data_IF_441457255721
#
_entry.id   IF_441457255721
#
_cell.length_a   1.000
_cell.length_b   1.000
_cell.length_c   1.000
_cell.angle_alpha   90.00
_cell.angle_beta   90.00
_cell.angle_gamma   90.00
#
_symmetry.space_group_name_H-M   'P 1'
#
loop_
_entity.id
_entity.type
_entity.pdbx_description
1 polymer ?
#
# COMPACT_ATOMS: atom_id res chain seq x y z
N UNK A 1 -7.23 -19.70 13.33
CA UNK A 1 -5.91 -19.51 11.76
C UNK A 1 -4.88 -18.77 12.87
N UNK A 2 -4.05 -19.65 12.11
CA UNK A 2 -2.76 -19.01 12.61
C UNK A 2 -2.01 -18.21 11.13
N UNK A 3 -2.74 -16.68 11.06
CA UNK A 3 -2.16 -16.59 9.85
C UNK A 3 -0.19 -15.67 9.76
N UNK A 4 0.08 -16.39 8.99
CA UNK A 4 1.46 -16.36 8.98
C UNK A 4 2.07 -14.51 7.94
N UNK A 5 2.34 -13.98 8.75
CA UNK A 5 2.70 -12.71 8.05
C UNK A 5 4.38 -12.13 7.26
N UNK A 6 5.01 -13.40 8.20
CA UNK A 6 6.21 -13.52 7.93
C UNK A 6 6.87 -13.21 6.76
N UNK A 7 8.12 -12.22 6.32
CA UNK A 7 8.68 -12.41 5.26
C UNK A 7 7.59 -11.69 3.87
N UNK A 8 6.57 -11.40 4.58
CA UNK A 8 5.70 -10.58 3.31
C UNK A 8 6.10 -9.22 3.13
N UNK A 9 6.50 -8.56 1.87
CA UNK A 9 6.86 -7.70 2.01
C UNK A 9 6.07 -6.55 1.42
N UNK A 10 5.84 -5.65 2.40
CA UNK A 10 5.02 -4.55 2.56
C UNK A 10 5.50 -3.01 1.83
N UNK A 11 5.04 -2.42 0.99
CA UNK A 11 5.42 -1.09 0.11
C UNK A 11 4.72 0.06 1.19
N UNK A 12 5.18 0.66 1.70
CA UNK A 12 4.42 2.06 2.06
C UNK A 12 4.68 3.36 1.36
N UNK A 13 3.62 4.04 0.99
CA UNK A 13 4.52 5.33 0.18
C UNK A 13 3.57 6.58 0.84
N UNK A 14 4.20 7.34 1.68
CA UNK A 14 3.63 8.60 2.43
C UNK A 14 4.52 9.66 2.53
N UNK A 15 4.57 10.64 2.23
CA UNK A 15 5.44 11.86 1.96
C UNK A 15 5.95 12.22 3.99
N UNK A 16 4.53 11.91 4.71
CA UNK A 16 4.74 12.16 6.12
C UNK A 16 5.47 10.67 7.00
N UNK A 17 6.81 11.26 7.46
CA UNK A 17 8.04 10.28 7.97
C UNK A 17 7.04 9.85 9.23
N UNK A 18 5.86 10.52 9.55
CA UNK A 18 5.52 9.57 11.12
C UNK A 18 4.58 8.66 10.65
N UNK A 19 3.80 9.03 9.59
CA UNK A 19 2.59 7.61 8.89
C UNK A 19 3.41 6.39 8.84
N UNK A 20 4.51 6.61 7.93
CA UNK A 20 5.84 5.97 7.63
C UNK A 20 6.33 4.93 8.92
N UNK A 21 6.59 5.64 9.39
CA UNK A 21 7.18 5.04 10.84
C UNK A 21 6.03 4.10 11.94
N UNK A 22 4.77 4.52 11.37
CA UNK A 22 3.86 3.95 12.41
C UNK A 22 3.46 2.57 11.91
N UNK A 23 3.41 3.02 10.39
CA UNK A 23 3.31 1.55 9.67
C UNK A 23 4.38 0.89 9.66
N UNK A 24 5.44 0.98 9.51
CA UNK A 24 6.26 0.15 9.46
C UNK A 24 6.68 -0.23 11.39
N UNK A 25 7.10 0.47 11.98
CA UNK A 25 6.30 -0.42 13.53
C UNK A 25 5.38 -1.37 13.69
N UNK A 26 3.82 -1.27 13.37
CA UNK A 26 2.88 -2.00 13.66
C UNK A 26 3.44 -3.22 12.40
N UNK A 27 3.74 -3.19 11.43
CA UNK A 27 3.67 -4.38 10.29
C UNK A 27 5.15 -5.38 10.71
N UNK A 28 6.36 -4.55 11.13
CA UNK A 28 7.31 -5.27 11.49
C UNK A 28 6.98 -6.31 12.87
N UNK A 29 6.18 -5.34 13.68
CA UNK A 29 5.87 -6.24 14.41
C UNK A 29 5.23 -8.26 14.33
N UNK A 30 4.95 -8.19 12.91
CA UNK A 30 3.98 -9.28 12.60
C UNK A 30 4.85 -10.03 11.73
N UNK A 31 6.16 -9.88 11.44
CA UNK A 31 7.37 -10.05 10.80
C UNK A 31 7.03 -10.14 9.16
N UNK A 32 6.52 -8.50 8.71
CA UNK A 32 6.66 -8.52 7.66
C UNK A 32 8.24 -7.97 7.18
N UNK A 33 8.73 -7.76 6.21
CA UNK A 33 9.31 -6.68 5.28
C UNK A 33 8.99 -5.53 4.65
N UNK A 34 9.11 -4.58 5.78
CA UNK A 34 8.57 -2.91 5.46
C UNK A 34 9.29 -2.08 3.55
N UNK A 35 9.30 -2.04 2.94
CA UNK A 35 9.81 -0.90 2.08
C UNK A 35 8.86 0.16 2.27
N UNK A 36 9.55 1.42 2.36
CA UNK A 36 9.20 2.96 2.67
C UNK A 36 9.94 3.56 1.46
N UNK A 37 8.69 4.29 0.73
CA UNK A 37 8.83 5.45 -0.06
C UNK A 37 8.58 6.93 0.10
N UNK A 38 8.97 7.55 -0.28
CA UNK A 38 8.16 9.06 0.40
C UNK A 38 7.49 10.11 -0.57
N UNK A 39 7.10 9.48 -1.89
CA UNK A 39 6.50 9.26 -3.25
C UNK A 39 6.38 8.78 -3.80
N UNK A 40 5.69 8.80 -4.48
CA UNK A 40 4.91 7.58 -6.27
C UNK A 40 6.51 7.82 -7.25
N UNK A 41 7.75 8.57 -7.32
CA UNK A 41 8.50 8.23 -7.57
C UNK A 41 9.93 7.46 -7.20
N UNK A 42 10.04 7.69 -5.44
CA UNK A 42 10.72 6.45 -4.65
C UNK A 42 10.17 5.32 -4.89
N UNK A 43 8.93 5.41 -4.88
CA UNK A 43 8.42 4.09 -5.03
C UNK A 43 8.48 2.96 -6.25
N UNK A 44 8.47 3.94 -7.56
CA UNK A 44 8.67 3.11 -8.67
C UNK A 44 9.79 3.19 -8.44
N UNK A 45 10.70 3.48 -8.20
CA UNK A 45 12.07 3.27 -8.21
C UNK A 45 12.33 2.30 -7.44
N UNK A 46 11.94 1.74 -6.35
CA UNK A 46 11.67 0.75 -5.54
C UNK A 46 11.15 -0.41 -6.12
N UNK A 47 10.02 -0.39 -6.33
CA UNK A 47 9.03 -1.46 -6.49
C UNK A 47 9.95 -2.14 -7.45
N UNK A 48 10.33 -2.08 -8.64
CA UNK A 48 11.60 -2.89 -9.39
C UNK A 48 12.30 -4.18 -8.73
N UNK A 49 12.96 -3.57 -7.89
CA UNK A 49 13.89 -4.55 -6.97
C UNK A 49 13.22 -4.86 -5.87
N UNK A 50 12.07 -4.57 -5.08
CA UNK A 50 11.81 -5.33 -3.90
C UNK A 50 10.48 -6.06 -4.50
N UNK A 51 9.83 -5.96 -5.59
CA UNK A 51 8.24 -6.72 -5.67
C UNK A 51 7.81 -6.88 -4.31
N UNK A 52 6.96 -5.67 -4.08
CA UNK A 52 6.18 -6.20 -3.02
C UNK A 52 5.16 -6.66 -3.29
N UNK A 53 4.68 -7.38 -2.22
CA UNK A 53 2.91 -8.27 -2.39
C UNK A 53 1.88 -7.43 -2.19
N UNK A 54 2.10 -6.53 -1.70
CA UNK A 54 0.84 -5.07 -1.65
C UNK A 54 1.65 -3.35 -1.21
N UNK A 55 0.39 -2.58 -1.70
CA UNK A 55 1.02 -1.31 -1.60
C UNK A 55 0.02 -0.79 -1.17
N UNK A 56 0.72 0.08 -0.34
CA UNK A 56 -0.24 1.31 0.37
C UNK A 56 0.72 2.74 0.35
N UNK A 57 -0.50 3.07 -0.39
CA UNK A 57 -0.23 4.08 -1.22
C UNK A 57 -1.24 6.02 -0.82
N UNK A 58 -0.48 6.74 0.38
CA UNK A 58 -1.10 7.86 0.53
C UNK A 58 -1.70 8.67 -1.02
N UNK A 59 -3.19 9.11 -0.84
CA UNK A 59 -3.35 10.02 -1.86
C UNK A 59 -2.37 11.58 -2.07
N UNK A 60 -2.61 12.04 -1.14
CA UNK A 60 -1.75 13.51 -0.80
C UNK A 60 -0.53 13.48 -1.21
N UNK A 61 0.59 13.38 -1.97
CA UNK A 61 1.77 13.37 -2.02
C UNK A 61 2.37 14.42 -3.21
N UNK A 62 3.49 15.14 -2.77
CA UNK A 62 4.03 16.06 -3.93
C UNK A 62 4.44 15.16 -5.18
N UNK A 63 4.81 16.12 -6.08
CA UNK A 63 4.82 15.64 -7.60
C UNK A 63 4.29 14.56 -8.06
N UNK A 64 4.00 13.78 -7.57
CA UNK A 64 3.16 12.32 -7.95
C UNK A 64 2.16 11.98 -6.89
N UNK A 65 1.09 11.98 -7.56
CA UNK A 65 -0.08 11.88 -6.39
C UNK A 65 0.03 9.99 -6.48
N UNK A 66 -1.29 10.14 -5.34
CA UNK A 66 -0.70 8.14 -5.07
C UNK A 66 -2.00 8.00 -6.13
N UNK A 67 -2.88 8.52 -6.95
CA UNK A 67 -3.96 8.22 -8.13
C UNK A 67 -3.21 7.82 -9.38
N UNK A 68 -2.18 8.94 -9.60
CA UNK A 68 -0.98 8.67 -10.67
C UNK A 68 -0.03 7.83 -10.17
N UNK A 69 0.62 7.66 -9.03
CA UNK A 69 1.43 6.59 -8.97
C UNK A 69 0.92 5.03 -8.84
N UNK A 70 -0.35 4.94 -8.54
CA UNK A 70 -1.37 3.27 -8.66
C UNK A 70 -1.77 3.45 -9.85
N UNK A 71 -2.03 4.66 -10.86
CA UNK A 71 -2.45 4.58 -12.33
C UNK A 71 -0.63 3.48 -13.22
N UNK A 72 0.27 3.85 -12.53
CA UNK A 72 1.63 3.97 -13.46
C UNK A 72 1.83 2.64 -12.73
N UNK A 73 1.62 2.05 -11.78
CA UNK A 73 1.60 0.55 -10.66
C UNK A 73 1.06 -0.39 -11.67
N UNK A 74 -0.30 -0.33 -12.10
CA UNK A 74 -1.22 -0.73 -12.17
C UNK A 74 -1.08 -0.86 -14.00
N UNK A 75 -0.74 0.01 -14.48
CA UNK A 75 -0.50 -0.20 -16.04
C UNK A 75 1.11 -0.68 -16.25
N UNK A 76 1.46 -0.97 -15.44
CA UNK A 76 2.82 -2.03 -15.64
C UNK A 76 2.58 -3.31 -15.60
N UNK A 77 3.19 -3.95 -16.76
CA UNK A 77 2.75 -5.58 -16.60
C UNK A 77 3.58 -6.22 -15.77
N UNK A 78 4.23 -6.14 -15.23
CA UNK A 78 5.10 -6.66 -13.69
C UNK A 78 4.46 -6.87 -12.53
N UNK A 79 3.80 -5.23 -12.23
CA UNK A 79 3.29 -4.69 -11.36
C UNK A 79 1.84 -4.89 -11.06
N UNK A 80 1.29 -4.76 -11.97
CA UNK A 80 -0.23 -4.51 -12.31
C UNK A 80 -1.06 -5.54 -11.21
N UNK A 81 -0.53 -6.55 -11.63
CA UNK A 81 -0.97 -7.61 -10.33
C UNK A 81 -1.51 -7.50 -8.93
N UNK A 82 -0.49 -6.41 -8.66
CA UNK A 82 0.06 -6.31 -7.04
C UNK A 82 -1.01 -5.43 -6.52
N UNK A 83 -1.73 -5.63 -5.93
CA UNK A 83 -2.94 -5.16 -4.57
C UNK A 83 -2.31 -3.33 -3.81
N UNK A 84 -3.01 -2.80 -4.73
CA UNK A 84 -2.66 -1.56 -4.38
C UNK A 84 -3.91 -0.79 -3.22
N UNK A 85 -3.69 -0.16 -2.14
CA UNK A 85 -4.34 0.27 -0.99
C UNK A 85 -3.97 1.28 -1.31
N UNK A 86 -5.33 2.90 -1.82
CA UNK A 86 -5.24 4.05 -1.22
C UNK A 86 -5.58 4.67 0.59
N UNK A 87 -4.70 5.20 0.74
CA UNK A 87 -4.36 5.92 1.85
C UNK A 87 -5.30 7.26 2.43
N UNK A 88 -6.63 6.87 2.60
CA UNK A 88 -7.26 8.45 2.45
C UNK A 88 -7.28 9.28 3.87
N UNK A 89 -7.02 10.70 3.62
CA UNK A 89 -7.62 11.60 4.86
C UNK A 89 -9.18 11.47 5.18
N UNK A 90 -9.72 11.51 3.94
CA UNK A 90 -11.14 11.73 3.88
C UNK A 90 -12.26 10.48 3.29
N UNK A 91 -13.36 10.43 4.10
CA UNK A 91 -14.23 9.29 3.76
C UNK A 91 -14.73 9.54 2.56
N UNK A 92 -13.97 10.56 1.44
CA UNK A 92 -15.09 10.82 0.36
C UNK A 92 -15.28 10.22 -0.88
N UNK A 93 -17.23 10.28 -1.35
CA UNK A 93 -17.72 9.48 -2.45
C UNK A 93 -16.73 9.62 -3.56
N UNK A 94 -15.94 11.03 -3.84
CA UNK A 94 -15.35 11.41 -5.17
C UNK A 94 -13.74 10.72 -4.78
N UNK A 95 -13.21 10.28 -4.09
CA UNK A 95 -12.06 10.01 -3.27
C UNK A 95 -11.28 7.94 -4.04
N UNK A 96 -12.89 7.81 -3.67
CA UNK A 96 -13.60 6.30 -4.08
C UNK A 96 -13.55 6.08 -5.46
N UNK A 97 -14.35 7.01 -6.21
CA UNK A 97 -14.60 7.12 -7.14
C UNK A 97 -12.97 7.48 -8.68
N UNK A 98 -12.47 8.25 -8.12
CA UNK A 98 -11.29 8.37 -8.62
C UNK A 98 -10.27 7.39 -8.49
N UNK A 99 -10.40 6.53 -7.52
CA UNK A 99 -9.25 5.04 -7.41
C UNK A 99 -9.29 4.51 -7.89
N UNK A 100 -10.87 3.96 -8.15
CA UNK A 100 -11.53 2.96 -9.06
C UNK A 100 -10.87 2.73 -10.50
N UNK A 101 -11.20 4.29 -11.12
CA UNK A 101 -11.04 4.18 -12.03
C UNK A 101 -9.75 4.34 -12.78
N UNK A 102 -8.52 4.68 -11.40
CA UNK A 102 -6.71 4.45 -11.55
C UNK A 102 -6.58 3.11 -11.48
N UNK A 103 -7.75 1.93 -11.24
CA UNK A 103 -7.42 0.45 -11.18
C UNK A 103 -6.66 0.34 -9.26
N UNK A 104 -7.04 1.14 -8.29
CA UNK A 104 -7.08 0.94 -6.95
C UNK A 104 -8.17 -0.35 -6.26
N UNK A 105 -7.31 -1.09 -5.67
CA UNK A 105 -7.94 -2.48 -5.11
C UNK A 105 -9.22 -2.23 -4.33
N UNK A 106 -8.48 -1.52 -3.12
CA UNK A 106 -9.19 -0.87 -1.88
C UNK A 106 -8.65 0.39 -1.28
N UNK A 107 -9.27 1.17 -0.36
CA UNK A 107 -9.21 2.65 0.53
C UNK A 107 -8.96 1.81 1.57
N UNK A 108 -8.47 2.83 2.53
CA UNK A 108 -8.42 2.77 4.20
C UNK A 108 -8.21 4.41 4.79
N UNK A 109 -9.22 4.70 5.53
CA UNK A 109 -9.02 6.09 5.72
C UNK A 109 -7.68 6.39 6.96
N UNK A 110 -7.73 7.12 7.08
CA UNK A 110 -6.53 7.52 8.03
C UNK A 110 -7.37 8.10 8.78
N UNK A 111 -6.94 8.64 10.79
CA UNK A 111 -5.62 7.19 10.79
C UNK A 111 -6.40 5.67 10.80
N UNK A 112 -5.43 5.06 10.43
CA UNK A 112 -5.42 3.64 10.51
C UNK A 112 -4.92 2.92 11.60
N UNK A 113 -5.63 1.82 11.83
CA UNK A 113 -4.90 0.85 13.03
C UNK A 113 -4.19 -0.34 12.56
N UNK A 114 -3.77 -1.29 13.40
CA UNK A 114 -3.02 -2.11 13.44
C UNK A 114 -4.15 -3.58 12.22
N UNK A 115 -5.15 -3.22 12.98
CA UNK A 115 -5.90 -4.38 12.64
C UNK A 115 -6.26 -4.62 11.31
N UNK A 116 -6.74 -2.98 10.83
CA UNK A 116 -6.97 -2.50 9.42
C UNK A 116 -6.21 -2.93 8.33
N UNK A 117 -4.62 -2.24 8.59
CA UNK A 117 -3.93 -3.00 7.99
C UNK A 117 -3.67 -4.83 7.63
N UNK A 118 -3.85 -5.32 8.58
CA UNK A 118 -3.55 -6.60 8.54
C UNK A 118 -4.54 -7.22 7.98
N UNK A 119 -5.93 -6.62 8.39
CA UNK A 119 -7.07 -7.46 7.43
C UNK A 119 -7.19 -6.73 6.46
N UNK A 120 -6.51 -5.81 5.84
CA UNK A 120 -6.49 -5.57 4.33
C UNK A 120 -5.52 -6.36 3.54
N UNK A 121 -4.52 -6.51 4.37
CA UNK A 121 -3.43 -7.47 4.11
C UNK A 121 -3.92 -9.47 3.09
N UNK A 122 -4.82 -9.53 4.64
CA UNK A 122 -5.47 -10.93 4.35
C UNK A 122 -6.39 -11.00 2.96
N UNK A 123 -6.79 -9.43 2.99
CA UNK A 123 -7.46 -9.59 2.09
C UNK A 123 -7.26 -9.86 0.73
N UNK A 124 -5.93 -9.39 0.22
CA UNK A 124 -5.46 -9.11 -0.54
C UNK A 124 -4.52 -9.79 -1.37
N UNK A 125 -3.72 -10.65 -0.01
CA UNK A 125 -2.35 -11.41 -0.31
C UNK A 125 -2.91 -12.64 -0.04
N UNK A 126 -2.83 -13.82 -0.80
CA UNK A 126 -3.37 -14.75 -0.56
C UNK A 126 -2.09 -15.53 0.44
N UNK A 127 -2.45 -15.55 1.83
CA UNK A 127 -1.46 -17.01 2.00
C UNK A 127 -1.73 -18.00 1.45
N UNK A 128 -0.46 -18.38 1.08
CA UNK A 128 -0.62 -20.07 0.39
C UNK A 128 -1.33 -20.91 1.98
N UNK A 129 -1.72 -21.43 1.29
CA UNK A 129 -2.64 -22.38 2.08
C UNK A 129 -1.47 -23.27 2.30
N UNK A 130 -0.89 -24.19 3.34
CA UNK A 130 0.04 -25.28 3.73
C UNK A 130 -0.83 -26.89 3.10
#
# INVERSE_FOLDING_TARGET
>A
MDDNFENLKIMVIDDSKTIRRTAETLLKKVGCEVITATDGFDALAKIADTQPDIVFVDIMMPRLDGYQTCALIKNNSAFKKTPVIMLSSKDGLFDKAKGRIVGSDQYLTKPFSKDELLNTIRQYVPTAEQ
#
